data_IF_258267973539
#
_entry.id   IF_258267973539
#
_cell.length_a   1.000
_cell.length_b   1.000
_cell.length_c   1.000
_cell.angle_alpha   90.00
_cell.angle_beta   90.00
_cell.angle_gamma   90.00
#
_symmetry.space_group_name_H-M   'P 1'
#
loop_
_entity.id
_entity.type
_entity.pdbx_description
1 polymer ?
#
# COMPACT_ATOMS: atom_id res chain seq x y z
N UNK A 1 19.30 43.50 34.36
CA UNK A 1 20.14 43.53 33.29
C UNK A 1 20.39 41.98 32.72
N UNK A 2 20.67 41.31 31.78
CA UNK A 2 21.23 40.29 30.99
C UNK A 2 21.91 39.33 31.44
N UNK A 3 21.72 38.06 31.42
CA UNK A 3 21.16 37.81 29.97
C UNK A 3 21.48 35.81 30.38
N UNK A 4 20.06 35.95 29.19
CA UNK A 4 19.53 34.37 28.75
C UNK A 4 20.65 33.78 28.32
N UNK A 5 21.01 32.48 28.16
CA UNK A 5 21.25 31.35 27.40
C UNK A 5 21.63 30.10 27.75
N UNK A 6 21.06 29.15 27.08
CA UNK A 6 21.82 27.39 27.14
C UNK A 6 20.61 26.72 28.38
N UNK A 7 19.85 25.65 28.05
CA UNK A 7 20.24 24.81 26.87
C UNK A 7 18.86 24.16 26.47
N UNK A 8 18.62 24.59 25.78
CA UNK A 8 17.29 23.78 24.62
C UNK A 8 17.11 22.04 24.55
N UNK A 9 16.38 21.37 25.09
CA UNK A 9 15.95 20.46 25.55
C UNK A 9 14.96 20.87 24.02
N UNK A 10 15.62 20.19 22.99
CA UNK A 10 15.35 19.72 21.96
C UNK A 10 14.11 18.32 21.52
N UNK A 11 12.98 18.93 20.65
CA UNK A 11 11.65 17.48 20.59
C UNK A 11 12.44 16.40 20.01
N UNK A 12 11.94 15.49 19.87
CA UNK A 12 12.12 14.37 19.03
C UNK A 12 12.82 13.27 18.98
N UNK A 13 12.65 12.30 19.75
CA UNK A 13 12.57 10.90 19.27
C UNK A 13 11.78 10.60 18.55
N UNK A 14 11.18 11.38 17.06
CA UNK A 14 10.58 10.69 16.50
C UNK A 14 10.79 9.30 16.20
N UNK A 15 10.02 8.22 17.26
CA UNK A 15 10.63 6.84 16.86
C UNK A 15 10.40 6.78 15.51
N UNK A 16 11.43 5.86 14.91
CA UNK A 16 10.98 5.75 12.97
C UNK A 16 9.97 4.84 12.81
N UNK A 17 8.73 5.18 13.25
CA UNK A 17 7.86 3.83 12.87
C UNK A 17 8.01 3.69 11.60
N UNK A 18 8.21 1.95 11.03
CA UNK A 18 8.53 1.51 9.73
C UNK A 18 7.41 1.79 9.10
N UNK A 19 7.88 2.77 8.03
CA UNK A 19 6.82 3.05 7.24
C UNK A 19 6.23 1.89 6.42
N UNK A 20 5.29 1.14 6.59
CA UNK A 20 5.15 0.08 5.79
C UNK A 20 3.96 1.14 4.68
N UNK A 21 4.25 1.53 3.19
CA UNK A 21 3.56 1.82 2.52
C UNK A 21 2.67 0.74 1.83
N UNK A 22 1.46 0.50 1.14
CA UNK A 22 0.27 -0.03 0.64
C UNK A 22 0.51 0.43 -0.73
N UNK A 23 0.87 -0.22 -1.83
CA UNK A 23 -0.07 0.29 -3.30
C UNK A 23 -1.29 -0.52 -3.54
N UNK A 24 -1.92 0.59 -3.98
CA UNK A 24 -3.04 0.24 -4.50
C UNK A 24 -3.47 0.05 -6.00
N UNK A 25 -3.64 -0.68 -6.45
CA UNK A 25 -3.69 -0.96 -7.98
C UNK A 25 -4.44 -1.98 -7.88
N UNK A 26 -5.39 -2.06 -9.74
CA UNK A 26 -6.03 -3.26 -9.77
C UNK A 26 -5.93 -2.55 -11.64
N UNK A 27 -6.86 -3.66 -12.34
CA UNK A 27 -7.17 -4.02 -13.65
C UNK A 27 -8.06 -5.51 -13.95
N UNK A 28 -8.15 -5.16 -15.57
CA UNK A 28 -8.78 -6.59 -16.12
C UNK A 28 -8.06 -7.76 -16.07
N UNK A 29 -8.76 -8.47 -15.19
CA UNK A 29 -8.04 -10.37 -15.16
C UNK A 29 -7.93 -10.55 -16.67
N UNK A 30 -7.34 -11.59 -17.12
CA UNK A 30 -7.55 -12.45 -18.20
C UNK A 30 -9.03 -13.49 -18.17
N UNK A 31 -9.04 -13.79 -16.47
CA UNK A 31 -9.96 -14.73 -16.11
C UNK A 31 -9.77 -14.43 -14.71
N UNK A 32 -11.16 -14.22 -14.13
CA UNK A 32 -11.85 -13.67 -12.91
C UNK A 32 -11.11 -14.45 -11.51
N UNK A 33 -10.66 -15.81 -12.35
CA UNK A 33 -10.19 -17.08 -10.90
C UNK A 33 -8.45 -16.68 -10.89
N UNK A 34 -8.26 -16.06 -11.91
CA UNK A 34 -6.61 -15.84 -12.06
C UNK A 34 -6.12 -14.67 -11.46
N UNK A 35 -4.85 -14.64 -11.15
CA UNK A 35 -3.80 -13.16 -10.71
C UNK A 35 -3.27 -12.51 -12.14
N UNK A 36 -3.90 -12.71 -13.54
CA UNK A 36 -3.15 -12.70 -14.58
C UNK A 36 -3.67 -11.21 -15.02
N UNK A 37 -3.48 -9.98 -15.31
CA UNK A 37 -3.53 -9.08 -16.04
C UNK A 37 -4.36 -9.66 -17.15
N UNK A 38 -4.61 -8.73 -17.76
CA UNK A 38 -5.49 -8.86 -19.87
C UNK A 38 -4.30 -8.01 -20.04
N UNK A 39 -4.38 -6.62 -19.59
CA UNK A 39 -3.24 -5.68 -20.48
C UNK A 39 -2.81 -4.69 -19.06
N UNK A 40 -0.95 -5.21 -18.94
CA UNK A 40 -0.47 -4.95 -18.15
C UNK A 40 0.21 -2.89 -18.14
N UNK A 41 -0.21 -2.55 -19.45
CA UNK A 41 -0.16 -1.22 -19.84
C UNK A 41 -1.43 -0.38 -19.52
N UNK A 42 -2.72 -1.28 -19.10
CA UNK A 42 -3.98 -0.97 -18.73
C UNK A 42 -4.35 -0.57 -17.25
N UNK A 43 -3.35 -1.21 -16.55
CA UNK A 43 -3.45 -1.06 -14.89
C UNK A 43 -3.69 -0.19 -14.70
N UNK A 44 -4.80 0.50 -13.86
CA UNK A 44 -5.14 1.35 -13.20
C UNK A 44 -4.40 1.09 -11.58
N UNK A 45 -3.68 2.56 -11.70
CA UNK A 45 -2.97 2.56 -10.28
C UNK A 45 -3.69 3.47 -9.79
N UNK A 46 -4.67 3.03 -8.00
CA UNK A 46 -5.39 4.20 -7.41
C UNK A 46 -4.55 4.70 -6.11
N UNK A 47 -3.51 4.59 -5.92
CA UNK A 47 -2.48 5.26 -5.24
C UNK A 47 -1.71 4.31 -4.03
N UNK A 48 -0.67 5.36 -3.52
CA UNK A 48 0.01 4.72 -2.48
C UNK A 48 -0.30 5.49 -1.28
N UNK A 49 -0.26 4.88 0.02
CA UNK A 49 -0.60 5.04 1.24
C UNK A 49 -0.46 4.60 1.84
N UNK A 50 0.24 5.43 3.14
CA UNK A 50 1.50 5.31 4.72
C UNK A 50 0.69 4.20 5.55
N UNK A 51 -0.34 3.73 5.55
CA UNK A 51 -1.38 2.55 6.28
C UNK A 51 -2.08 1.88 5.27
N UNK A 52 -2.28 0.68 6.08
CA UNK A 52 -3.20 -0.55 5.44
C UNK A 52 -4.85 -0.02 5.78
N UNK A 53 -5.08 0.48 6.79
CA UNK A 53 -6.59 0.98 6.22
C UNK A 53 -7.07 2.22 5.18
N UNK A 54 -6.00 2.86 5.20
CA UNK A 54 -6.28 4.34 3.99
C UNK A 54 -5.99 3.51 2.58
N UNK A 55 -5.48 2.25 2.80
CA UNK A 55 -4.98 1.34 1.00
C UNK A 55 -6.56 0.62 1.20
N UNK A 56 -6.83 0.23 2.45
CA UNK A 56 -8.23 -0.92 2.17
C UNK A 56 -9.58 -0.28 1.72
N UNK A 57 -9.49 0.98 2.44
CA UNK A 57 -10.56 2.20 2.27
C UNK A 57 -10.52 2.44 0.83
N UNK A 58 -9.08 2.81 0.36
CA UNK A 58 -9.54 2.89 -1.32
C UNK A 58 -9.47 1.63 -1.99
N UNK A 59 -8.91 0.46 -1.79
CA UNK A 59 -9.40 -0.82 -2.48
C UNK A 59 -11.10 -0.82 -2.43
N UNK A 60 -11.63 -0.76 -1.50
CA UNK A 60 -12.35 -1.20 -1.27
C UNK A 60 -14.08 -0.11 -1.83
N UNK A 61 -13.15 1.05 -2.19
CA UNK A 61 -14.13 2.13 -3.20
C UNK A 61 -13.93 1.78 -4.31
N UNK A 62 -12.89 1.68 -5.29
CA UNK A 62 -12.61 0.88 -6.39
C UNK A 62 -13.04 0.10 -6.84
N UNK A 63 -13.34 -1.13 -5.97
CA UNK A 63 -13.46 -2.55 -6.08
C UNK A 63 -15.19 -2.87 -6.19
N UNK A 64 -15.88 -1.64 -5.47
CA UNK A 64 -17.29 -1.92 -4.76
C UNK A 64 -18.17 -0.93 -6.04
N UNK A 65 -16.62 0.19 -6.84
CA UNK A 65 -17.50 0.95 -7.92
C UNK A 65 -17.17 -0.11 -9.43
N UNK A 66 -16.66 -1.12 -9.12
CA UNK A 66 -16.62 -2.06 -10.48
C UNK A 66 -17.42 -3.53 -10.11
N UNK A 67 -18.05 -3.41 -8.97
CA UNK A 67 -19.03 -5.09 -9.00
C UNK A 67 -19.47 -4.97 -10.28
N UNK A 68 -20.02 -4.69 -11.25
CA UNK A 68 -20.59 -4.82 -12.37
C UNK A 68 -19.48 -5.37 -13.55
N UNK A 69 -18.26 -5.40 -13.19
CA UNK A 69 -16.54 -5.85 -14.31
C UNK A 69 -16.09 -6.98 -13.46
N UNK A 70 -16.70 -7.95 -13.67
CA UNK A 70 -16.54 -9.29 -13.09
C UNK A 70 -14.91 -9.74 -13.56
N UNK A 71 -14.58 -8.63 -14.15
CA UNK A 71 -12.72 -9.68 -14.75
C UNK A 71 -12.42 -8.24 -14.08
N UNK A 72 -12.91 -7.05 -13.32
CA UNK A 72 -11.94 -6.07 -12.99
C UNK A 72 -11.11 -6.41 -11.22
N UNK A 73 -10.52 -6.73 -11.43
CA UNK A 73 -10.02 -6.76 -9.46
C UNK A 73 -8.54 -5.79 -9.13
N UNK A 74 -8.98 -5.45 -8.14
CA UNK A 74 -8.15 -4.38 -7.26
C UNK A 74 -7.58 -5.70 -5.91
N UNK A 75 -5.90 -4.95 -6.08
CA UNK A 75 -5.23 -5.65 -5.09
C UNK A 75 -4.21 -4.41 -4.15
N UNK A 76 -3.84 -4.98 -2.94
CA UNK A 76 -3.05 -4.01 -2.28
C UNK A 76 -1.79 -4.74 -2.14
N UNK A 77 -0.55 -4.23 -2.22
CA UNK A 77 0.55 -4.04 -2.45
C UNK A 77 1.51 -4.20 -1.66
N UNK A 78 2.00 -4.27 -0.96
CA UNK A 78 2.15 -4.04 0.72
C UNK A 78 4.31 -3.72 0.73
N UNK A 79 4.49 -2.88 -0.28
CA UNK A 79 5.81 -2.06 -0.78
C UNK A 79 7.11 -2.39 0.42
N UNK A 80 6.91 -2.47 1.50
CA UNK A 80 7.79 -2.88 2.81
C UNK A 80 8.53 -4.10 2.52
N UNK A 81 7.84 -4.63 1.84
CA UNK A 81 8.95 -6.42 2.02
C UNK A 81 9.84 -6.36 0.58
N UNK A 82 9.41 -5.48 -0.22
CA UNK A 82 10.49 -5.49 -1.39
C UNK A 82 11.87 -4.81 -0.96
N UNK A 83 11.98 -4.14 0.07
CA UNK A 83 13.24 -3.12 0.85
C UNK A 83 13.91 -3.95 1.74
N UNK A 84 13.65 -5.04 2.28
CA UNK A 84 14.27 -6.72 2.81
C UNK A 84 14.54 -7.57 2.26
N UNK A 85 15.08 -7.25 1.06
CA UNK A 85 15.93 -8.45 0.44
C UNK A 85 17.30 -9.24 1.27
N UNK A 86 17.01 -9.68 1.95
CA UNK A 86 17.65 -10.23 3.07
C UNK A 86 17.31 -11.65 4.07
N UNK A 87 15.28 -11.74 4.22
CA UNK A 87 14.49 -12.45 4.58
C UNK A 87 13.50 -13.02 4.06
N UNK A 88 13.75 -14.23 3.83
CA UNK A 88 12.45 -14.93 3.33
C UNK A 88 11.27 -15.20 4.08
N UNK A 89 10.28 -14.92 3.27
CA UNK A 89 9.22 -15.33 3.41
C UNK A 89 7.92 -13.95 3.19
N UNK A 90 7.52 -14.53 2.02
CA UNK A 90 5.82 -13.21 1.80
C UNK A 90 5.15 -14.88 0.88
N UNK A 91 4.05 -14.90 2.31
CA UNK A 91 3.09 -15.56 1.94
C UNK A 91 2.18 -14.04 1.22
N UNK A 92 1.85 -14.35 -0.10
CA UNK A 92 0.86 -14.18 -1.05
C UNK A 92 -0.59 -14.65 -0.92
N UNK A 93 -0.40 -15.30 -0.42
CA UNK A 93 -1.73 -16.54 -0.64
C UNK A 93 -2.41 -16.36 0.85
N UNK A 94 -4.05 -16.42 0.72
CA UNK A 94 -5.07 -16.14 1.77
C UNK A 94 -5.44 -14.63 1.72
N UNK A 95 -6.32 -14.55 0.44
CA UNK A 95 -7.26 -13.42 0.73
C UNK A 95 -8.47 -14.64 0.07
N UNK A 96 -9.25 -15.58 0.66
CA UNK A 96 -9.89 -16.69 -0.17
C UNK A 96 -11.40 -16.01 -0.65
#
# INVERSE_FOLDING_TARGET
>A
MTTVMARHLGPILQEKRMQRLHLVFGGELEDPTKTVFRDVNDLHIVGIFPNYEEAYNAWKAEAQRTVDNAHMRYFIAHLHRLREEGKEASSTEELG
#
